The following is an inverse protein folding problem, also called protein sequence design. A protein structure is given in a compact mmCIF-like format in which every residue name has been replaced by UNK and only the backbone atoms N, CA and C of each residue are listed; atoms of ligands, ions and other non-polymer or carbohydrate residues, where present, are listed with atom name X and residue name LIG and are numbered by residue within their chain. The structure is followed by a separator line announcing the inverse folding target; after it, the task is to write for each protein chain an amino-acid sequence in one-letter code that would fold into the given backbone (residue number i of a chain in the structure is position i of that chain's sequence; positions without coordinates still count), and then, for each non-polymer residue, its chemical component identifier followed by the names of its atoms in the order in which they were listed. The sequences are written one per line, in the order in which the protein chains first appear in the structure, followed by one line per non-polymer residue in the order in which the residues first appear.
data_IF_697484044804
#
_entry.id   IF_697484044804
#
_cell.length_a   1.000
_cell.length_b   1.000
_cell.length_c   1.000
_cell.angle_alpha   90.00
_cell.angle_beta   90.00
_cell.angle_gamma   90.00
#
_symmetry.space_group_name_H-M   'P 1'
#
loop_
_entity.id
_entity.type
_entity.pdbx_description
1 polymer ?
#
# COMPACT_ATOMS: atom_id res chain seq x y z
N UNK A 1 22.75 23.32 29.07
CA UNK A 1 22.55 21.90 28.73
C UNK A 1 21.03 21.75 27.51
N UNK A 2 21.70 21.79 26.19
CA UNK A 2 20.49 22.19 25.32
C UNK A 2 20.65 20.81 24.20
N UNK A 3 21.50 19.91 24.55
CA UNK A 3 21.56 18.75 23.36
C UNK A 3 20.82 17.57 23.71
N UNK A 4 20.15 17.52 25.03
CA UNK A 4 19.40 16.41 25.57
C UNK A 4 18.11 15.89 24.92
N UNK A 5 17.38 16.97 24.16
CA UNK A 5 16.30 17.22 23.36
C UNK A 5 16.23 16.39 22.24
N UNK A 6 17.32 16.97 21.37
CA UNK A 6 17.17 16.38 20.05
C UNK A 6 18.04 15.08 19.50
N UNK A 7 18.30 14.27 20.82
CA UNK A 7 18.92 12.98 20.11
C UNK A 7 17.72 11.81 20.53
N UNK A 8 17.14 12.04 21.63
CA UNK A 8 16.03 10.60 21.67
C UNK A 8 15.22 11.18 20.39
N UNK A 9 14.51 12.28 20.12
CA UNK A 9 13.75 12.49 18.96
C UNK A 9 14.25 12.00 17.69
N UNK A 10 15.49 12.25 17.75
CA UNK A 10 16.09 11.05 16.36
C UNK A 10 15.91 9.66 15.57
N UNK A 11 15.61 9.04 16.78
CA UNK A 11 15.59 7.77 16.66
C UNK A 11 14.26 7.20 16.74
N UNK A 12 13.17 7.65 17.22
CA UNK A 12 11.70 7.49 16.98
C UNK A 12 11.56 7.96 16.01
N UNK A 13 11.98 8.97 15.34
CA UNK A 13 11.38 10.04 14.44
C UNK A 13 12.01 9.34 13.47
N UNK A 14 13.42 8.62 13.27
CA UNK A 14 13.77 7.88 12.05
C UNK A 14 13.16 6.82 11.58
N UNK A 15 12.66 5.58 13.13
CA UNK A 15 12.45 4.79 12.16
C UNK A 15 10.67 5.29 11.63
N UNK A 16 9.68 6.24 11.86
CA UNK A 16 8.26 6.40 11.54
C UNK A 16 8.98 7.03 10.31
N UNK A 17 9.83 7.90 9.86
CA UNK A 17 9.85 8.35 8.66
C UNK A 17 10.51 7.33 7.89
N UNK A 18 11.08 6.49 8.20
CA UNK A 18 11.61 4.82 7.19
C UNK A 18 10.39 4.19 7.16
N UNK A 19 9.64 4.38 7.65
CA UNK A 19 8.33 3.63 7.70
C UNK A 19 7.40 4.43 6.72
N UNK A 20 7.22 5.78 6.74
CA UNK A 20 6.15 6.50 5.66
C UNK A 20 7.14 6.54 4.25
N UNK A 21 8.66 6.28 4.30
CA UNK A 21 9.28 6.06 3.26
C UNK A 21 8.76 5.33 2.38
N UNK A 22 8.59 3.84 2.96
CA UNK A 22 8.40 2.50 2.75
C UNK A 22 6.58 2.48 2.31
N UNK A 23 5.70 3.18 3.00
CA UNK A 23 4.49 3.25 2.76
C UNK A 23 4.70 4.05 1.32
N UNK A 24 5.15 5.09 1.32
CA UNK A 24 5.11 5.82 -0.01
C UNK A 24 5.83 5.12 -1.06
N UNK A 25 6.83 4.85 -0.99
CA UNK A 25 7.40 3.36 -2.32
C UNK A 25 6.11 2.71 -2.79
N UNK A 26 5.59 2.16 -1.46
CA UNK A 26 4.58 0.48 -1.92
C UNK A 26 3.72 1.37 -2.60
N UNK A 27 2.99 3.01 -2.17
CA UNK A 27 1.97 3.28 -2.63
C UNK A 27 2.36 3.60 -4.22
N UNK A 28 3.40 4.07 -4.27
CA UNK A 28 4.18 4.48 -5.88
C UNK A 28 4.13 3.19 -6.78
N UNK A 29 4.25 1.77 -5.94
CA UNK A 29 4.19 0.64 -6.82
C UNK A 29 2.99 0.06 -7.37
N UNK A 30 2.10 0.38 -6.32
CA UNK A 30 0.55 -0.17 -6.48
C UNK A 30 0.28 0.97 -7.36
N UNK A 31 0.30 2.18 -7.81
CA UNK A 31 0.30 2.98 -8.73
C UNK A 31 0.59 2.85 -9.93
N UNK A 32 1.91 2.11 -10.18
CA UNK A 32 2.46 1.10 -11.20
C UNK A 32 1.67 0.09 -11.70
N UNK A 33 1.12 -0.84 -11.07
CA UNK A 33 0.55 -1.88 -11.23
C UNK A 33 -0.93 -1.41 -11.89
N UNK A 34 -1.49 -0.24 -11.29
CA UNK A 34 -2.82 0.62 -11.64
C UNK A 34 -2.67 1.26 -13.51
N UNK A 35 -1.16 1.74 -13.67
CA UNK A 35 -0.82 2.20 -14.77
C UNK A 35 -0.75 1.20 -15.82
N UNK A 36 0.18 -0.27 -15.26
CA UNK A 36 -0.06 -0.98 -15.96
C UNK A 36 -1.17 -1.86 -16.51
N UNK A 37 -2.00 -2.34 -15.49
CA UNK A 37 -3.70 -2.28 -16.00
C UNK A 37 -4.00 -1.75 -17.04
N UNK A 38 -4.02 -0.02 -16.81
CA UNK A 38 -4.06 1.07 -17.69
C UNK A 38 -4.26 0.62 -19.23
N UNK A 39 -2.70 0.58 -19.48
CA UNK A 39 -2.16 0.40 -20.46
C UNK A 39 -1.97 -0.71 -21.28
N UNK A 40 -2.82 -1.54 -20.48
CA UNK A 40 -2.94 -3.58 -20.94
C UNK A 40 -4.38 -3.32 -21.49
N UNK A 41 -5.23 -2.87 -20.66
CA UNK A 41 -6.58 -3.70 -20.40
C UNK A 41 -7.76 -2.68 -20.33
N UNK A 42 -7.10 -1.02 -20.37
CA UNK A 42 -8.07 -0.24 -20.27
C UNK A 42 -8.02 1.53 -21.44
N UNK A 43 -6.72 1.23 -21.81
CA UNK A 43 -6.39 2.02 -22.46
C UNK A 43 -7.57 1.80 -24.16
N UNK A 44 -7.54 0.63 -24.59
CA UNK A 44 -8.49 0.72 -25.59
C UNK A 44 -9.62 1.27 -26.16
N UNK A 45 -10.32 1.44 -24.51
CA UNK A 45 -11.33 1.41 -24.25
C UNK A 45 -11.95 3.36 -23.51
N UNK A 46 -10.81 3.98 -23.61
CA UNK A 46 -10.83 4.94 -23.42
C UNK A 46 -10.81 6.22 -24.42
N UNK A 47 -10.39 5.70 -25.70
CA UNK A 47 -10.66 6.93 -27.09
C UNK A 47 -11.13 7.63 -27.22
N UNK A 48 -12.72 7.74 -26.73
CA UNK A 48 -13.34 8.30 -26.41
C UNK A 48 -13.47 8.99 -25.05
N UNK A 49 -12.97 8.85 -23.92
CA UNK A 49 -12.84 9.37 -22.70
C UNK A 49 -12.14 10.88 -22.62
N UNK A 50 -12.44 11.98 -22.17
CA UNK A 50 -11.54 13.05 -21.46
C UNK A 50 -10.51 12.71 -21.38
N UNK A 51 -9.22 13.25 -21.56
CA UNK A 51 -7.89 13.36 -20.62
C UNK A 51 -8.24 13.53 -18.88
N UNK A 52 -8.90 14.45 -18.53
CA UNK A 52 -9.18 15.10 -17.05
C UNK A 52 -9.71 13.82 -16.51
N UNK A 53 -10.84 12.91 -17.09
CA UNK A 53 -11.57 11.76 -16.47
C UNK A 53 -10.60 10.53 -15.78
N UNK A 54 -10.00 9.79 -17.15
CA UNK A 54 -8.69 9.32 -16.60
C UNK A 54 -7.70 9.77 -15.44
N UNK A 55 -7.52 10.91 -15.54
CA UNK A 55 -6.87 11.59 -14.42
C UNK A 55 -7.07 11.41 -13.30
N UNK A 56 -8.40 11.73 -12.99
CA UNK A 56 -9.42 11.82 -11.96
C UNK A 56 -9.08 10.90 -11.43
N UNK A 57 -9.59 9.32 -12.46
CA UNK A 57 -9.87 7.95 -11.70
C UNK A 57 -8.14 7.26 -11.17
N UNK A 58 -7.10 7.97 -11.81
CA UNK A 58 -5.88 7.26 -10.86
C UNK A 58 -5.67 8.90 -9.40
N UNK A 59 -6.28 9.60 -9.19
CA UNK A 59 -6.38 10.44 -7.99
C UNK A 59 -7.07 9.74 -7.05
N UNK A 60 -8.23 9.47 -7.66
CA UNK A 60 -9.45 8.55 -6.89
C UNK A 60 -8.67 7.37 -6.35
N UNK A 61 -7.51 6.55 -7.28
CA UNK A 61 -6.52 5.34 -6.97
C UNK A 61 -5.60 5.75 -5.82
N UNK A 62 -5.13 6.89 -6.23
CA UNK A 62 -4.31 7.07 -4.94
C UNK A 62 -5.00 7.40 -3.45
N UNK A 63 -6.36 7.67 -3.85
CA UNK A 63 -7.07 7.99 -2.08
C UNK A 63 -7.14 6.33 -1.79
N UNK A 64 -7.27 5.39 -2.75
CA UNK A 64 -8.02 4.13 -1.94
C UNK A 64 -6.12 3.10 -1.30
N UNK A 65 -5.66 3.35 -2.27
CA UNK A 65 -4.12 3.65 -1.75
C UNK A 65 -3.37 3.44 -0.26
N UNK A 66 -3.88 4.91 -0.27
CA UNK A 66 -3.96 5.74 0.57
C UNK A 66 -4.46 5.11 2.35
N UNK A 67 -5.53 4.65 2.09
CA UNK A 67 -6.41 4.33 3.10
C UNK A 67 -5.93 2.64 2.94
N UNK A 68 -5.55 2.07 2.34
CA UNK A 68 -5.20 0.52 2.39
C UNK A 68 -4.02 0.78 3.26
N UNK A 69 -2.69 1.84 3.11
CA UNK A 69 -1.44 2.21 4.12
C UNK A 69 -2.17 2.42 5.30
N UNK A 70 -3.03 3.18 5.34
CA UNK A 70 -4.09 3.38 6.76
C UNK A 70 -4.04 2.85 7.72
N UNK A 71 -4.80 1.50 7.36
CA UNK A 71 -5.12 -0.30 7.63
C UNK A 71 -3.99 -0.56 7.67
N UNK A 72 -2.79 -0.75 7.23
CA UNK A 72 -1.89 -1.65 7.41
C UNK A 72 -0.66 -0.74 8.50
N UNK A 73 -1.10 0.09 8.09
CA UNK A 73 0.05 1.07 9.78
C UNK A 73 -0.70 1.25 11.17
N UNK A 74 -1.91 0.71 11.27
CA UNK A 74 -2.54 0.36 12.53
C UNK A 74 -1.55 -0.53 13.20
N UNK A 75 -1.43 -1.44 13.14
CA UNK A 75 -0.42 -3.23 13.88
C UNK A 75 0.91 -1.97 14.05
N UNK A 76 1.48 -0.87 12.83
CA UNK A 76 2.51 -0.35 13.45
C UNK A 76 2.92 0.15 14.44
N UNK A 77 1.50 1.16 14.35
CA UNK A 77 1.35 1.96 15.69
C UNK A 77 1.72 1.67 16.90
N UNK A 78 0.93 0.46 17.40
CA UNK A 78 0.88 -0.12 18.30
C UNK A 78 2.57 -0.75 18.75
N UNK A 79 3.34 -1.06 17.67
CA UNK A 79 4.73 -1.23 17.92
C UNK A 79 5.80 0.26 18.36
N UNK A 80 4.80 1.35 17.85
CA UNK A 80 5.63 2.10 18.03
C UNK A 80 5.36 2.81 19.17
N UNK A 81 4.27 2.31 19.77
CA UNK A 81 3.63 2.68 21.16
C UNK A 81 4.77 2.09 22.21
N UNK A 82 4.87 0.68 21.49
CA UNK A 82 6.24 -0.01 22.63
C UNK A 82 7.36 0.59 22.62
N UNK A 83 7.51 0.76 21.38
CA UNK A 83 8.94 1.68 21.34
C UNK A 83 8.87 2.94 22.37
N UNK A 84 8.01 3.55 22.11
CA UNK A 84 7.75 4.90 22.82
C UNK A 84 7.81 4.89 24.09
N UNK A 85 7.44 3.76 24.44
CA UNK A 85 7.91 3.47 26.21
C UNK A 85 8.52 2.60 26.82
N UNK A 86 8.94 2.04 26.05
CA UNK A 86 10.32 0.58 25.70
C UNK A 86 12.12 1.60 25.52
N UNK A 87 13.09 1.58 26.75
CA UNK A 87 14.45 1.75 26.07
C UNK A 87 15.12 1.12 25.13
N UNK A 88 14.92 -0.50 25.28
CA UNK A 88 15.14 -1.25 24.56
C UNK A 88 14.40 -2.24 23.51
N UNK A 89 14.60 -1.78 22.31
CA UNK A 89 13.89 -2.26 21.19
C UNK A 89 14.27 -4.07 21.19
N UNK A 90 13.13 -5.20 21.44
CA UNK A 90 13.53 -6.11 21.22
C UNK A 90 14.17 -6.82 19.68
N UNK A 91 14.93 -7.45 19.42
CA UNK A 91 15.57 -7.80 18.83
C UNK A 91 14.38 -8.78 17.34
N UNK A 92 13.49 -9.04 18.34
CA UNK A 92 12.28 -9.79 17.54
C UNK A 92 11.51 -8.82 17.05
N UNK A 93 11.43 -7.54 17.21
CA UNK A 93 10.74 -6.98 16.56
C UNK A 93 11.38 -6.92 15.20
N UNK A 94 12.26 -5.86 14.75
CA UNK A 94 13.27 -6.18 13.90
C UNK A 94 12.44 -7.39 12.63
N UNK A 95 12.49 -8.48 12.57
CA UNK A 95 12.21 -9.75 12.34
C UNK A 95 10.48 -9.42 12.37
N UNK A 96 9.77 -9.26 13.03
CA UNK A 96 8.09 -9.25 12.82
C UNK A 96 7.74 -7.81 11.81
N UNK A 97 9.00 -6.87 11.59
CA UNK A 97 8.22 -6.19 10.47
C UNK A 97 8.93 -6.17 9.66
N UNK A 98 9.62 -6.80 8.81
CA UNK A 98 10.38 -7.44 8.04
C UNK A 98 9.48 -8.42 7.70
N UNK A 99 8.89 -9.10 8.25
CA UNK A 99 8.76 -10.56 7.73
C UNK A 99 6.58 -10.07 7.43
N UNK A 100 6.15 -9.34 8.08
CA UNK A 100 5.12 -8.12 8.29
C UNK A 100 4.90 -7.97 6.62
N UNK A 101 6.02 -7.06 6.43
CA UNK A 101 5.71 -6.07 5.27
C UNK A 101 5.92 -7.08 4.15
N UNK A 102 6.84 -8.27 4.12
CA UNK A 102 7.03 -9.14 2.82
C UNK A 102 5.33 -10.03 3.00
N UNK A 103 5.24 -10.36 4.19
CA UNK A 103 3.58 -11.31 3.83
C UNK A 103 2.76 -10.10 3.15
N UNK A 104 2.37 -9.07 3.64
CA UNK A 104 1.76 -8.03 2.65
C UNK A 104 2.00 -7.86 1.63
N UNK A 105 3.22 -7.04 1.29
CA UNK A 105 3.50 -7.45 -0.35
C UNK A 105 3.57 -8.35 -1.27
N UNK A 106 3.77 -9.35 -0.43
CA UNK A 106 3.34 -10.70 -1.19
C UNK A 106 2.08 -10.96 -1.59
N UNK A 107 0.53 -10.85 -0.45
CA UNK A 107 -0.64 -10.73 -0.90
C UNK A 107 -1.29 -9.64 -1.74
N UNK A 108 -0.06 -8.18 -1.70
CA UNK A 108 -0.65 -7.08 -3.10
C UNK A 108 -0.55 -7.91 -4.42
N UNK A 109 0.83 -8.23 -4.48
CA UNK A 109 1.40 -8.81 -5.56
C UNK A 109 0.42 -10.17 -6.45
N UNK A 110 0.18 -10.91 -5.12
CA UNK A 110 -0.53 -12.19 -5.60
C UNK A 110 -1.97 -11.39 -6.03
N UNK A 111 -2.66 -11.29 -5.14
CA UNK A 111 -3.79 -10.57 -5.90
C UNK A 111 -4.15 -9.60 -6.53
N UNK A 112 -3.13 -8.46 -7.02
CA UNK A 112 -3.06 -7.93 -8.05
C UNK A 112 -2.80 -8.56 -9.71
N UNK A 113 -1.62 -9.76 -8.84
CA UNK A 113 -1.51 -10.48 -10.53
C UNK A 113 -2.97 -11.74 -11.08
N UNK A 114 -3.61 -12.35 -9.64
CA UNK A 114 -4.93 -13.14 -10.49
C UNK A 114 -6.22 -11.98 -10.90
N UNK A 115 -5.97 -10.70 -9.86
CA UNK A 115 -7.13 -9.62 -10.63
C UNK A 115 -6.97 -9.18 -11.56
N UNK A 116 -5.72 -8.84 -12.52
CA UNK A 116 -5.63 -8.48 -13.61
C UNK A 116 -5.83 -9.41 -14.49
N UNK A 117 -6.22 -11.04 -14.69
CA UNK A 117 -6.23 -11.61 -15.75
C UNK A 117 -7.85 -11.81 -15.67
N UNK A 118 -8.52 -11.64 -14.63
CA UNK A 118 -9.87 -11.34 -14.37
C UNK A 118 -10.56 -10.14 -14.60
N UNK A 119 -10.00 -9.01 -14.41
CA UNK A 119 -10.17 -7.75 -15.09
C UNK A 119 -10.38 -7.49 -16.62
N UNK A 120 -8.84 -8.04 -17.04
CA UNK A 120 -9.27 -8.12 -18.44
C UNK A 120 -10.07 -8.69 -19.02
N UNK A 121 -10.50 -9.93 -18.91
CA UNK A 121 -11.64 -10.69 -19.50
C UNK A 121 -13.36 -9.71 -18.54
N UNK A 122 -13.02 -9.56 -17.77
CA UNK A 122 -14.69 -9.27 -17.45
C UNK A 122 -14.71 -7.30 -17.42
N UNK A 123 -13.88 -6.66 -17.65
CA UNK A 123 -13.51 -5.33 -16.95
C UNK A 123 -14.14 -5.03 -15.80
N UNK A 124 -13.94 -5.57 -14.35
CA UNK A 124 -14.21 -4.86 -13.15
C UNK A 124 -13.22 -6.01 -12.40
N UNK A 125 -12.99 -5.06 -11.48
CA UNK A 125 -12.17 -6.28 -9.85
C UNK A 125 -12.97 -6.84 -9.42
N UNK A 126 -11.91 -7.87 -8.94
CA UNK A 126 -12.79 -9.10 -8.15
C UNK A 126 -13.12 -8.85 -6.65
N UNK A 127 -14.46 -9.21 -6.48
CA UNK A 127 -14.30 -8.60 -5.02
C UNK A 127 -14.50 -10.26 -4.33
N UNK A 128 -15.15 -10.19 -2.70
CA UNK A 128 -14.31 -11.31 -2.38
C UNK A 128 -14.98 -12.82 -3.02
N UNK A 129 -16.34 -12.57 -3.13
CA UNK A 129 -16.85 -13.80 -3.20
C UNK A 129 -16.23 -14.41 -4.67
N UNK A 130 -15.83 -13.74 -5.47
CA UNK A 130 -15.24 -14.15 -6.54
C UNK A 130 -13.79 -14.73 -6.01
N UNK A 131 -13.05 -13.87 -5.07
CA UNK A 131 -11.57 -14.65 -4.96
C UNK A 131 -12.27 -16.17 -4.09
N UNK A 132 -12.97 -15.98 -3.45
CA UNK A 132 -13.51 -17.10 -2.64
C UNK A 132 -14.14 -18.72 -3.72
N UNK A 133 -14.29 -18.57 -4.96
CA UNK A 133 -14.70 -19.24 -6.52
C UNK A 133 -13.54 -19.45 -6.86
N UNK A 134 -12.55 -18.76 -6.39
CA UNK A 134 -11.53 -19.01 -7.23
C UNK A 134 -10.70 -20.10 -7.95
N UNK A 135 -10.10 -20.83 -8.54
CA UNK A 135 -9.67 -21.74 -8.83
C UNK A 135 -8.36 -21.70 -10.07
N UNK A 136 -7.45 -22.74 -10.06
CA UNK A 136 -6.36 -22.38 -10.85
C UNK A 136 -6.67 -22.57 -12.46
N UNK A 137 -8.12 -23.77 -12.54
CA UNK A 137 -8.33 -23.53 -14.19
C UNK A 137 -9.14 -22.14 -14.38
N UNK A 138 -9.89 -21.56 -13.86
CA UNK A 138 -10.46 -20.29 -13.76
C UNK A 138 -9.12 -19.58 -14.56
N UNK A 139 -8.25 -19.44 -13.92
CA UNK A 139 -7.01 -18.18 -14.16
C UNK A 139 -6.37 -18.73 -15.43
N UNK A 140 -6.33 -20.20 -15.77
CA UNK A 140 -5.75 -20.84 -17.23
C UNK A 140 -6.62 -20.20 -18.25
N UNK A 141 -7.34 -20.56 -18.22
CA UNK A 141 -8.81 -20.19 -18.97
C UNK A 141 -8.68 -18.55 -19.50
N UNK A 142 -9.11 -17.59 -18.27
CA UNK A 142 -8.71 -16.42 -18.44
C UNK A 142 -7.55 -15.57 -19.18
N UNK A 143 -5.91 -16.40 -18.95
CA UNK A 143 -5.32 -16.36 -19.28
C UNK A 143 -4.87 -16.74 -20.53
N UNK A 144 -5.35 -17.62 -21.11
CA UNK A 144 -5.50 -18.27 -22.52
C UNK A 144 -6.26 -17.35 -23.25
N UNK A 145 -7.41 -16.40 -22.87
CA UNK A 145 -8.31 -15.64 -23.50
C UNK A 145 -7.59 -14.30 -24.16
N UNK A 146 -6.33 -13.79 -23.17
CA UNK A 146 -5.64 -12.70 -23.30
C UNK A 146 -4.44 -12.98 -24.30
N UNK A 147 -4.07 -11.91 -25.47
CA UNK A 147 -2.73 -11.83 -26.38
C UNK A 147 -1.50 -12.39 -25.23
N UNK A 148 -0.78 -13.51 -26.11
CA UNK A 148 0.04 -13.73 -25.17
C UNK A 148 1.58 -12.47 -24.87
N UNK A 149 1.63 -11.23 -25.73
CA UNK A 149 2.01 -10.30 -25.12
C UNK A 149 1.68 -9.50 -23.96
N UNK A 150 0.39 -9.30 -24.25
CA UNK A 150 -0.60 -8.60 -22.83
C UNK A 150 0.27 -9.72 -21.96
N UNK A 151 -0.03 -10.56 -21.16
CA UNK A 151 0.40 -12.01 -20.25
C UNK A 151 1.65 -11.80 -20.31
N UNK A 152 2.94 -11.29 -20.99
CA UNK A 152 3.64 -11.48 -20.92
C UNK A 152 4.42 -10.33 -20.40
N UNK A 153 4.36 -9.33 -20.78
CA UNK A 153 4.17 -7.95 -20.43
C UNK A 153 3.96 -7.72 -18.83
N UNK A 154 2.58 -8.33 -18.35
CA UNK A 154 2.07 -8.01 -17.07
C UNK A 154 3.21 -9.06 -16.01
N UNK A 155 3.69 -9.96 -16.97
CA UNK A 155 4.35 -11.18 -15.91
C UNK A 155 5.44 -10.53 -15.36
N UNK A 156 6.27 -10.19 -16.55
CA UNK A 156 7.39 -9.55 -16.28
C UNK A 156 7.55 -8.12 -15.53
N UNK A 157 6.43 -7.20 -15.30
CA UNK A 157 6.39 -6.39 -14.47
C UNK A 157 5.80 -6.27 -13.45
N UNK A 158 5.07 -7.45 -13.08
CA UNK A 158 4.75 -8.35 -11.86
C UNK A 158 5.93 -8.77 -10.97
N UNK A 159 6.36 -9.58 -11.81
CA UNK A 159 7.83 -9.90 -11.06
C UNK A 159 8.89 -9.10 -10.80
N UNK A 160 9.13 -7.87 -11.79
CA UNK A 160 10.12 -7.08 -11.47
C UNK A 160 9.19 -6.16 -10.30
N UNK A 161 8.40 -5.83 -10.06
CA UNK A 161 7.91 -5.14 -8.97
C UNK A 161 7.65 -5.70 -7.62
N UNK A 162 7.24 -6.94 -8.07
CA UNK A 162 7.82 -7.89 -6.47
C UNK A 162 9.15 -7.81 -5.80
N UNK A 163 9.98 -8.47 -7.26
CA UNK A 163 11.45 -8.21 -6.33
C UNK A 163 11.98 -6.67 -6.11
N UNK A 164 11.51 -5.96 -6.15
CA UNK A 164 11.56 -4.07 -5.85
C UNK A 164 11.42 -3.94 -4.78
N UNK A 165 10.09 -4.18 -4.56
CA UNK A 165 9.48 -4.15 -3.19
C UNK A 165 10.15 -5.27 -2.23
N UNK A 166 10.18 -6.42 -2.24
CA UNK A 166 10.89 -6.78 -1.85
C UNK A 166 12.79 -6.78 -1.52
N UNK A 167 13.38 -6.14 -2.11
CA UNK A 167 14.72 -5.80 -2.43
C UNK A 167 14.40 -4.47 -0.94
N UNK A 168 13.63 -3.47 -1.25
CA UNK A 168 13.41 -2.61 -0.83
C UNK A 168 13.04 -2.72 1.08
N UNK A 169 12.11 -3.94 1.17
CA UNK A 169 12.07 -4.40 2.51
C UNK A 169 12.93 -5.13 3.13
N UNK A 170 14.03 -6.07 2.47
CA UNK A 170 15.13 -6.54 2.91
C UNK A 170 16.24 -5.25 2.95
N UNK A 171 16.11 -4.27 2.65
CA UNK A 171 17.21 -3.16 2.57
C UNK A 171 17.42 -2.05 3.54
N UNK A 172 15.99 -2.38 4.06
CA UNK A 172 15.41 -1.41 5.54
C UNK A 172 16.11 -1.80 7.06
N UNK A 173 17.02 -1.55 7.48
CA UNK A 173 17.66 -1.77 8.71
C UNK A 173 17.20 -0.63 10.02
N UNK A 174 16.12 -1.26 10.24
CA UNK A 174 15.92 -0.57 11.75
C UNK A 174 16.99 -1.00 12.73
N UNK A 175 16.98 -0.52 13.66
CA UNK A 175 17.89 -0.27 14.66
C UNK A 175 19.41 -0.99 14.45
N UNK A 176 19.85 -0.52 13.44
CA UNK A 176 21.09 -0.64 13.12
C UNK A 176 22.16 0.90 13.18
N UNK A 177 21.83 1.95 14.12
CA UNK A 177 21.93 3.19 14.46
C UNK A 177 23.34 3.14 15.47
N UNK A 178 24.12 3.57 14.92
CA UNK A 178 25.16 4.34 15.67
C UNK A 178 25.25 4.76 17.39
N UNK A 179 24.16 5.26 16.98
CA UNK A 179 23.63 6.30 18.40
C UNK A 179 22.89 5.12 19.57
N UNK A 180 23.23 3.55 19.17
CA UNK A 180 22.17 3.35 19.96
C UNK A 180 22.74 2.88 21.40
N UNK A 181 23.95 3.99 21.68
CA UNK A 181 24.79 3.74 23.41
C UNK A 181 23.67 4.61 24.24
N UNK A 182 22.72 5.14 23.96
CA UNK A 182 22.04 6.18 24.95
C UNK A 182 20.59 6.18 24.55
N UNK A 183 19.91 5.44 25.04
CA UNK A 183 18.25 5.49 25.32
C UNK A 183 18.03 6.11 26.10
N UNK A 184 17.84 7.43 26.18
CA UNK A 184 17.62 8.30 27.00
C UNK A 184 16.04 8.39 27.16
N UNK A 185 15.04 8.77 28.31
CA UNK A 185 13.85 9.02 28.39
C UNK A 185 13.54 10.62 27.71
N UNK A 186 13.18 10.16 26.94
CA UNK A 186 12.65 11.65 26.23
C UNK A 186 11.55 12.71 27.19
N UNK A 187 11.26 13.45 26.75
CA UNK A 187 10.24 14.17 27.99
C UNK A 187 8.97 13.71 27.88
N UNK A 188 8.37 14.01 28.73
CA UNK A 188 6.95 13.95 28.30
C UNK A 188 5.98 14.55 26.91
N UNK A 189 6.35 15.45 26.61
CA UNK A 189 5.93 16.47 25.75
C UNK A 189 6.10 15.73 24.10
N UNK A 190 7.60 15.16 24.62
CA UNK A 190 7.94 13.90 23.11
C UNK A 190 7.36 12.82 23.28
N UNK A 191 7.51 12.12 24.31
CA UNK A 191 6.73 11.29 24.06
C UNK A 191 5.11 11.18 23.80
N UNK A 192 4.67 12.33 24.08
CA UNK A 192 3.17 12.55 23.67
C UNK A 192 2.96 12.81 22.08
N UNK A 193 3.89 13.74 21.10
CA UNK A 193 4.07 14.12 20.15
C UNK A 193 4.96 12.84 19.58
N UNK A 194 5.46 11.50 19.60
CA UNK A 194 5.74 10.29 18.84
C UNK A 194 4.12 9.36 18.97
N UNK A 195 3.57 9.53 19.79
CA UNK A 195 2.32 8.78 19.84
C UNK A 195 1.21 9.65 18.73
N UNK A 196 0.78 10.55 19.40
CA UNK A 196 -0.24 11.75 18.62
C UNK A 196 0.24 12.09 16.97
N UNK A 197 0.88 12.21 16.77
CA UNK A 197 1.46 12.29 14.74
C UNK A 197 0.92 11.36 14.48
N UNK A 198 1.55 9.93 14.35
CA UNK A 198 1.63 8.54 13.88
C UNK A 198 -0.03 8.27 14.05
N UNK A 199 -0.66 8.75 15.92
CA UNK A 199 -1.97 8.05 15.05
C UNK A 199 -3.19 8.99 14.29
N UNK A 200 -2.54 10.54 14.21
CA UNK A 200 -3.36 11.37 13.41
C UNK A 200 -3.51 11.06 12.26
N UNK A 201 -1.88 10.64 11.52
CA UNK A 201 -1.67 10.23 10.27
C UNK A 201 -2.33 8.92 10.02
N UNK A 202 -2.85 8.01 10.81
CA UNK A 202 -3.41 7.01 10.26
C UNK A 202 -4.74 7.16 10.46
N UNK A 203 -5.14 8.21 11.48
CA UNK A 203 -7.14 7.92 11.42
C UNK A 203 -6.83 8.70 9.90
N UNK A 204 -6.16 9.97 9.53
CA UNK A 204 -6.55 10.94 8.42
C UNK A 204 -6.38 9.79 7.32
N UNK A 205 -5.29 8.99 6.84
CA UNK A 205 -5.16 8.04 5.87
C UNK A 205 -6.28 6.92 6.08
N UNK A 206 -6.54 6.12 6.66
CA UNK A 206 -7.73 5.18 6.86
C UNK A 206 -9.25 5.48 6.77
N UNK A 207 -9.32 7.10 7.22
CA UNK A 207 -10.68 7.75 6.62
C UNK A 207 -10.51 7.84 5.16
N UNK A 208 -9.35 8.10 4.22
CA UNK A 208 -9.51 8.07 3.07
C UNK A 208 -10.45 9.22 2.56
N UNK A 209 -10.91 10.21 3.09
CA UNK A 209 -11.53 11.88 2.94
C UNK A 209 -11.41 12.54 4.14
N UNK A 210 -11.64 13.65 3.63
CA UNK A 210 -12.38 14.87 4.79
C UNK A 210 -13.78 14.42 4.96
N UNK A 211 -14.61 13.92 4.18
CA UNK A 211 -15.90 13.74 4.45
C UNK A 211 -16.20 12.96 5.08
N UNK A 212 -17.67 13.76 5.74
CA UNK A 212 -18.06 12.89 6.99
C UNK A 212 -18.32 11.00 6.98
N UNK A 213 -17.86 10.88 5.70
CA UNK A 213 -18.22 9.01 5.11
C UNK A 213 -17.02 8.36 5.26
N UNK A 214 -17.12 7.50 5.19
CA UNK A 214 -15.24 6.64 4.92
C UNK A 214 -15.16 6.46 3.53
N UNK A 215 -14.42 5.93 2.84
CA UNK A 215 -13.89 5.82 1.72
C UNK A 215 -15.34 4.98 0.83
N UNK A 216 -16.51 4.91 0.52
CA UNK A 216 -16.85 4.11 -0.05
C UNK A 216 -16.73 3.50 -1.90
N UNK A 217 -17.18 2.94 -2.50
CA UNK A 217 -17.26 2.30 -4.03
C UNK A 217 -17.55 3.41 -5.07
N UNK A 218 -18.67 4.19 -4.53
CA UNK A 218 -19.34 5.31 -4.89
C UNK A 218 -17.61 6.19 -5.10
N UNK A 219 -16.92 6.18 -4.50
CA UNK A 219 -15.70 7.61 -4.76
C UNK A 219 -15.27 7.00 -6.02
N UNK A 220 -15.21 6.25 -6.71
CA UNK A 220 -14.61 5.87 -7.86
C UNK A 220 -15.43 5.76 -9.10
N UNK A 221 -16.29 6.49 -8.57
CA UNK A 221 -17.48 7.04 -9.70
C UNK A 221 -16.89 8.34 -10.57
N UNK A 222 -15.94 7.99 -11.27
CA UNK A 222 -15.19 9.84 -11.67
C UNK A 222 -15.91 10.09 -13.03
N UNK A 223 -16.19 8.90 -13.78
CA UNK A 223 -16.09 8.65 -14.89
C UNK A 223 -17.76 7.54 -15.57
N UNK A 224 -18.29 8.28 -16.57
CA UNK A 224 -19.57 7.57 -17.25
C UNK A 224 -19.00 6.23 -17.44
N UNK A 225 -17.60 6.06 -17.85
CA UNK A 225 -16.79 4.98 -18.32
C UNK A 225 -16.75 3.54 -17.22
N UNK A 226 -17.12 2.66 -16.90
CA UNK A 226 -17.17 1.71 -16.03
C UNK A 226 -16.31 1.33 -15.54
N UNK A 227 -15.10 0.86 -16.61
CA UNK A 227 -13.79 0.57 -16.83
C UNK A 227 -12.44 1.22 -16.41
N UNK A 228 -12.83 2.77 -16.50
CA UNK A 228 -12.23 3.53 -15.79
C UNK A 228 -12.60 3.82 -14.24
N UNK A 229 -13.79 3.64 -13.72
CA UNK A 229 -13.75 3.57 -12.27
C UNK A 229 -13.06 2.44 -11.86
N UNK A 230 -13.52 1.57 -12.09
CA UNK A 230 -12.89 -0.11 -11.61
C UNK A 230 -11.25 -0.15 -11.61
N UNK A 231 -10.84 0.79 -12.67
CA UNK A 231 -9.39 1.04 -12.57
C UNK A 231 -9.28 1.89 -11.60
N UNK A 232 -9.38 2.75 -11.10
CA UNK A 232 -9.52 3.56 -9.93
C UNK A 232 -9.42 2.50 -8.67
N UNK A 233 -9.81 1.45 -8.65
CA UNK A 233 -9.91 0.63 -7.24
C UNK A 233 -8.94 -0.26 -7.22
N UNK A 234 -8.63 -0.64 -6.23
CA UNK A 234 -7.04 -1.91 -5.99
C UNK A 234 -7.61 -2.93 -5.64
N UNK A 235 -7.20 -4.05 -6.05
CA UNK A 235 -7.45 -5.57 -6.01
C UNK A 235 -7.46 -5.99 -4.37
N UNK A 236 -6.73 -5.19 -3.41
CA UNK A 236 -6.44 -5.35 -2.03
C UNK A 236 -8.19 -5.18 -0.99
N UNK A 237 -8.34 -3.56 -1.88
CA UNK A 237 -9.10 -3.05 -1.24
C UNK A 237 -10.56 -3.73 -1.50
N UNK A 238 -10.93 -4.39 -2.65
CA UNK A 238 -11.88 -4.82 -3.41
C UNK A 238 -12.04 -6.26 -2.57
N UNK A 239 -11.17 -6.93 -2.04
CA UNK A 239 -11.31 -7.94 -1.45
C UNK A 239 -12.27 -7.94 0.11
N UNK A 240 -12.34 -6.56 0.43
CA UNK A 240 -12.54 -6.38 1.88
C UNK A 240 -14.01 -5.99 1.76
N UNK A 241 -14.47 -5.91 0.30
CA UNK A 241 -15.86 -5.72 0.20
C UNK A 241 -16.53 -6.91 -0.69
#
# INVERSE_FOLDING_TARGET
MPNRFIFSLRFSTKVFLKLCMLALAMIVFMTLFRMNLYFLSVFHATAEVPFTEVLQSFVAGLRFDLLIFGFLFIPLYFLLLIQAVTEKWPRGMFVFYKSYFTVIWFLICVMSFIDFFYFAKHGRRMRFEEYMSWHPQVFIEQAQGLQPNQTWIFVVITVLLFSLGYMLIKSLKFGEWKDEYSPQRGSTLETALRILLPLVLIVLAARGTVEPHHLALEHSEVSSNTAINEMALNAVWCFDK
#
